data_IF_971931512588
#
_entry.id   IF_971931512588
#
_cell.length_a   1.000
_cell.length_b   1.000
_cell.length_c   1.000
_cell.angle_alpha   90.00
_cell.angle_beta   90.00
_cell.angle_gamma   90.00
#
_symmetry.space_group_name_H-M   'P 1'
#
loop_
_entity.id
_entity.type
_entity.pdbx_description
1 polymer ?
#
# COMPACT_ATOMS: atom_id res chain seq x y z
N UNK A 1 -17.42 11.23 17.61
CA UNK A 1 -17.60 10.36 16.91
C UNK A 1 -16.49 9.41 16.55
N UNK A 2 -16.56 8.05 16.74
CA UNK A 2 -14.88 7.49 15.95
C UNK A 2 -14.83 7.88 14.29
N UNK A 3 -13.53 8.22 14.07
CA UNK A 3 -13.75 8.35 12.72
C UNK A 3 -14.13 7.11 11.82
N UNK A 4 -14.81 7.19 10.82
CA UNK A 4 -15.11 6.34 9.80
C UNK A 4 -13.45 5.97 9.58
N UNK A 5 -13.10 4.41 9.39
CA UNK A 5 -11.43 4.25 9.28
C UNK A 5 -12.18 3.46 8.30
N UNK A 6 -11.08 3.65 6.88
CA UNK A 6 -10.62 2.62 6.11
C UNK A 6 -9.56 1.81 6.83
N UNK A 7 -9.67 0.58 5.77
CA UNK A 7 -8.35 -0.33 6.25
C UNK A 7 -8.02 -0.37 4.39
N UNK A 8 -6.67 -0.17 4.67
CA UNK A 8 -6.14 -0.58 3.42
C UNK A 8 -4.20 -1.75 3.49
N UNK A 9 -4.57 -2.69 2.30
CA UNK A 9 -3.47 -4.00 2.45
C UNK A 9 -2.47 -3.42 1.58
N UNK A 10 -0.99 -3.28 1.86
CA UNK A 10 0.19 -3.59 1.16
C UNK A 10 1.13 -5.01 1.30
N UNK A 11 1.40 -5.32 0.38
CA UNK A 11 2.21 -6.55 -0.19
C UNK A 11 3.33 -6.26 -0.16
N UNK A 12 4.27 -6.62 0.39
CA UNK A 12 6.01 -6.34 0.50
C UNK A 12 6.78 -7.76 0.78
N UNK A 13 8.03 -7.56 0.83
CA UNK A 13 9.08 -7.70 1.35
C UNK A 13 9.71 -7.53 2.98
N UNK A 14 9.83 -8.65 3.47
CA UNK A 14 9.72 -8.07 5.16
C UNK A 14 10.53 -6.69 5.80
N UNK A 15 12.11 -6.71 5.02
CA UNK A 15 13.10 -5.61 4.88
C UNK A 15 11.44 -4.28 5.02
N UNK A 16 11.39 -4.28 3.53
CA UNK A 16 10.10 -3.09 3.41
C UNK A 16 9.11 -3.02 4.15
N UNK A 17 8.50 -4.26 4.84
CA UNK A 17 7.44 -3.97 5.55
C UNK A 17 8.02 -3.03 7.13
N UNK A 18 9.17 -3.55 7.62
CA UNK A 18 9.07 -3.53 9.18
C UNK A 18 10.06 -2.02 8.59
N UNK A 19 10.56 -1.24 7.47
CA UNK A 19 10.75 -0.03 7.44
C UNK A 19 10.12 0.76 7.36
N UNK A 20 8.71 0.35 6.47
CA UNK A 20 7.57 1.37 6.52
C UNK A 20 7.00 1.54 8.21
N UNK A 21 6.84 0.62 8.63
CA UNK A 21 6.33 0.01 10.08
C UNK A 21 7.06 0.73 11.20
N UNK A 22 8.23 1.08 11.00
CA UNK A 22 9.53 2.53 11.67
C UNK A 22 9.72 3.55 11.32
N UNK A 23 9.54 3.68 9.94
CA UNK A 23 9.91 5.11 9.59
C UNK A 23 8.65 5.85 8.65
N UNK A 24 7.75 5.12 8.36
CA UNK A 24 6.73 5.56 7.61
C UNK A 24 7.39 5.06 5.87
N UNK A 25 6.45 6.01 5.43
CA UNK A 25 6.57 5.89 4.04
C UNK A 25 8.43 6.54 3.36
N UNK A 26 8.66 6.04 2.29
CA UNK A 26 9.69 7.00 2.02
C UNK A 26 9.96 7.04 0.07
N UNK A 27 9.89 8.15 -0.59
CA UNK A 27 9.29 8.15 -1.59
C UNK A 27 11.25 7.87 -2.66
N UNK A 28 12.32 7.97 -2.03
CA UNK A 28 13.34 7.64 -2.47
C UNK A 28 13.67 6.07 -2.64
N UNK A 29 13.21 5.47 -1.41
CA UNK A 29 13.14 3.94 -1.53
C UNK A 29 12.21 3.47 -2.35
N UNK A 30 11.18 4.05 -2.50
CA UNK A 30 10.41 3.40 -3.73
C UNK A 30 10.76 3.77 -4.63
N UNK A 31 11.14 4.29 -5.48
CA UNK A 31 11.24 4.81 -6.24
C UNK A 31 13.03 3.83 -7.16
N UNK A 32 14.11 3.42 -5.47
CA UNK A 32 14.85 2.52 -5.90
C UNK A 32 14.03 1.26 -5.81
N UNK A 33 13.07 0.79 -5.55
CA UNK A 33 12.67 -0.46 -5.26
C UNK A 33 11.62 -0.96 -6.45
N UNK A 34 10.91 0.04 -6.83
CA UNK A 34 9.87 0.19 -8.17
C UNK A 34 10.40 -0.34 -9.10
N UNK A 35 11.07 -1.19 -9.73
CA UNK A 35 11.67 -1.70 -11.19
C UNK A 35 10.53 -2.61 -11.80
N UNK A 36 9.31 -3.32 -11.55
CA UNK A 36 8.63 -4.57 -12.45
C UNK A 36 7.69 -3.26 -13.32
N UNK A 37 6.98 -4.01 -13.87
CA UNK A 37 6.43 -3.35 -14.51
C UNK A 37 5.21 -3.76 -14.52
N UNK A 38 4.46 -4.64 -13.36
CA UNK A 38 3.02 -4.62 -12.99
C UNK A 38 2.09 -3.74 -12.93
N UNK A 39 3.21 -2.72 -12.62
CA UNK A 39 2.04 -1.35 -11.45
C UNK A 39 1.94 0.16 -12.82
N UNK A 40 0.45 0.70 -12.87
CA UNK A 40 0.99 1.69 -13.64
C UNK A 40 1.26 2.96 -13.11
N UNK A 41 2.65 2.69 -13.49
CA UNK A 41 3.92 4.08 -12.89
C UNK A 41 4.11 3.98 -11.31
N UNK A 42 4.63 5.52 -11.03
CA UNK A 42 5.26 5.49 -9.68
C UNK A 42 4.26 5.94 -8.51
N UNK A 43 4.25 5.17 -7.66
CA UNK A 43 3.43 5.35 -6.27
C UNK A 43 3.03 4.01 -5.31
N UNK A 44 2.67 3.96 -4.22
CA UNK A 44 2.57 3.41 -3.29
C UNK A 44 1.42 2.62 -3.66
N UNK A 45 1.01 1.18 -3.98
CA UNK A 45 0.23 0.10 -4.23
C UNK A 45 -0.60 0.05 -3.14
N UNK A 46 -1.85 -0.03 -2.66
CA UNK A 46 -3.03 -0.98 -1.92
C UNK A 46 -3.96 -1.40 -2.52
N UNK A 47 -4.33 -2.58 -1.73
CA UNK A 47 -5.92 -3.11 -2.10
C UNK A 47 -6.88 -3.01 -0.91
N UNK A 48 -8.10 -3.01 -1.00
CA UNK A 48 -9.52 -2.97 0.16
C UNK A 48 -9.06 -4.41 0.49
N UNK A 49 -8.69 -5.66 -0.02
CA UNK A 49 -8.57 -6.73 0.17
C UNK A 49 -7.22 -7.51 0.49
N UNK A 50 -7.43 -8.18 1.55
CA UNK A 50 -6.25 -9.02 2.07
C UNK A 50 -5.60 -9.84 0.98
N UNK A 51 -5.94 -10.28 0.61
CA UNK A 51 -5.60 -11.54 -0.33
C UNK A 51 -5.35 -11.10 -1.78
N UNK A 52 -5.52 -9.79 -2.24
CA UNK A 52 -4.97 -8.88 -2.99
C UNK A 52 -3.64 -8.20 -2.56
N UNK A 53 -3.56 -7.78 -1.46
CA UNK A 53 -2.25 -7.90 -0.78
C UNK A 53 -1.53 -8.83 -0.57
N UNK A 54 -1.84 -9.77 -0.05
CA UNK A 54 -0.86 -11.41 -0.42
C UNK A 54 -0.31 -11.56 -1.63
N UNK A 55 -1.08 -11.60 -2.54
CA UNK A 55 -0.61 -11.72 -4.04
C UNK A 55 0.66 -10.96 -4.81
N UNK A 56 0.25 -9.63 -4.06
CA UNK A 56 1.63 -8.49 -4.59
C UNK A 56 2.96 -8.78 -3.42
N UNK A 57 2.20 -9.29 -2.60
CA UNK A 57 3.73 -9.60 -1.63
C UNK A 57 4.77 -10.76 -1.80
N UNK A 58 3.55 -12.03 -2.63
CA UNK A 58 4.46 -13.00 -2.86
C UNK A 58 5.28 -12.61 -4.65
N UNK A 59 5.05 -11.17 -5.35
CA UNK A 59 5.91 -10.43 -6.16
C UNK A 59 6.84 -9.80 -5.79
N UNK A 60 6.90 -9.22 -4.69
CA UNK A 60 7.90 -8.33 -4.22
C UNK A 60 9.47 -8.59 -4.24
N UNK A 61 10.32 -7.80 -4.47
CA UNK A 61 11.99 -8.47 -4.59
C UNK A 61 12.35 -8.96 -3.23
N UNK A 62 12.67 -9.86 -3.48
CA UNK A 62 12.83 -10.92 -2.60
C UNK A 62 12.25 -11.47 -1.66
N UNK A 63 11.18 -11.97 -1.70
CA UNK A 63 10.08 -12.23 -1.11
C UNK A 63 10.57 -13.72 -1.07
N UNK A 64 11.48 -14.79 -2.36
CA UNK A 64 12.34 -15.61 -2.57
C UNK A 64 13.07 -15.57 -2.02
N UNK A 65 13.14 -15.96 -0.54
CA UNK A 65 14.29 -15.58 -0.27
C UNK A 65 14.35 -15.54 1.91
N UNK A 66 13.57 -14.45 1.99
CA UNK A 66 13.90 -12.98 2.91
C UNK A 66 12.10 -13.29 3.76
N UNK A 67 11.08 -13.62 2.56
CA UNK A 67 9.98 -13.87 3.07
C UNK A 67 9.09 -12.49 2.76
N UNK A 68 7.86 -12.64 2.49
CA UNK A 68 6.91 -11.67 2.31
C UNK A 68 6.10 -11.38 3.31
N UNK A 69 5.23 -10.25 3.03
CA UNK A 69 4.20 -9.82 4.57
C UNK A 69 3.32 -8.77 3.47
N UNK A 70 2.32 -8.77 4.48
CA UNK A 70 1.13 -7.24 4.64
C UNK A 70 1.18 -6.31 5.77
N UNK A 71 1.20 -5.06 5.14
CA UNK A 71 0.89 -4.30 6.21
C UNK A 71 -0.69 -3.66 5.46
N UNK A 72 -0.94 -3.10 6.91
CA UNK A 72 -2.22 -2.44 6.99
C UNK A 72 -1.79 -1.38 7.00
N UNK A 73 -2.87 -0.07 6.64
CA UNK A 73 -2.81 1.07 6.60
C UNK A 73 -3.87 1.89 6.63
N UNK A 74 -4.48 2.05 8.15
CA UNK A 74 -5.79 3.14 8.01
C UNK A 74 -5.79 4.38 7.88
N UNK A 75 -6.54 4.83 7.29
CA UNK A 75 -6.87 6.06 7.03
C UNK A 75 -8.42 6.78 7.39
N UNK A 76 -8.46 7.61 8.06
CA UNK A 76 -9.84 8.64 7.62
C UNK A 76 -10.57 7.87 6.01
N UNK A 77 -12.03 8.14 5.99
CA UNK A 77 -12.44 8.37 4.89
C UNK A 77 -12.77 10.04 4.72
N UNK A 78 -12.41 11.01 5.13
CA UNK A 78 -12.12 12.27 5.01
C UNK A 78 -10.50 12.29 4.73
N UNK A 79 -9.82 12.29 5.31
CA UNK A 79 -8.37 12.29 4.65
C UNK A 79 -8.47 11.34 3.17
N UNK A 80 -8.99 10.18 3.45
CA UNK A 80 -8.59 9.66 1.49
C UNK A 80 -9.96 10.09 0.55
N UNK A 81 -10.96 11.15 0.89
CA UNK A 81 -10.96 11.61 0.02
C UNK A 81 -10.96 12.79 -0.57
N UNK A 82 -9.73 13.30 0.49
CA UNK A 82 -9.03 14.47 0.27
C UNK A 82 -8.06 14.41 -0.85
N UNK A 83 -7.31 13.22 -0.35
CA UNK A 83 -6.06 12.44 -1.64
C UNK A 83 -6.90 12.07 -2.55
N UNK A 84 -8.36 11.76 -2.67
CA UNK A 84 -8.44 11.91 -4.38
C UNK A 84 -9.21 13.00 -5.17
N UNK A 85 -9.77 14.39 -4.07
CA UNK A 85 -9.58 15.24 -4.89
C UNK A 85 -8.36 15.96 -5.25
N UNK A 86 -7.81 15.95 -4.46
CA UNK A 86 -6.31 16.72 -4.84
C UNK A 86 -5.59 15.91 -6.00
N UNK A 87 -6.06 15.07 -6.30
CA UNK A 87 -5.29 13.42 -7.09
C UNK A 87 -3.81 13.28 -7.01
N UNK A 88 -3.24 13.03 -5.56
CA UNK A 88 -3.03 12.17 -4.77
C UNK A 88 -2.94 11.09 -4.36
N UNK A 89 -4.25 10.94 -4.65
CA UNK A 89 -4.46 9.12 -4.96
C UNK A 89 -5.53 8.48 -6.42
N UNK A 90 -5.54 7.60 -6.78
CA UNK A 90 -6.12 7.40 -7.42
C UNK A 90 -6.65 5.40 -7.15
N UNK A 91 -8.13 5.24 -7.42
CA UNK A 91 -8.48 3.65 -7.54
C UNK A 91 -8.41 3.50 -8.83
N UNK A 92 -8.03 2.21 -9.36
CA UNK A 92 -7.76 1.79 -10.46
C UNK A 92 -8.04 0.17 -10.83
N UNK A 93 -8.24 -0.60 -11.54
CA UNK A 93 -8.20 -1.98 -11.66
C UNK A 93 -7.16 -2.26 -11.87
N UNK A 94 -6.96 -3.89 -11.67
CA UNK A 94 -5.39 -4.35 -11.65
C UNK A 94 -5.59 -4.77 -12.70
N UNK A 95 -4.55 -4.53 -13.59
CA UNK A 95 -4.13 -5.01 -14.59
C UNK A 95 -2.97 -5.88 -14.77
N UNK A 96 -3.23 -7.10 -15.75
CA UNK A 96 -1.99 -8.19 -15.98
C UNK A 96 -2.46 -9.26 -14.98
N UNK A 97 -3.50 -9.79 -14.18
CA UNK A 97 -3.66 -10.75 -13.50
C UNK A 97 -5.04 -11.43 -13.54
N UNK A 98 -5.12 -12.61 -13.41
CA UNK A 98 -6.13 -13.39 -13.93
C UNK A 98 -7.70 -13.67 -13.09
N UNK A 99 -7.46 -12.43 -12.53
CA UNK A 99 -8.21 -12.31 -11.53
C UNK A 99 -9.07 -10.92 -11.42
N UNK A 100 -10.33 -10.29 -11.40
CA UNK A 100 -10.83 -8.89 -11.69
C UNK A 100 -10.75 -8.32 -9.65
N UNK A 101 -9.71 -7.22 -9.59
CA UNK A 101 -9.77 -6.87 -8.37
C UNK A 101 -8.98 -5.13 -8.67
N UNK A 102 -9.76 -4.23 -7.62
CA UNK A 102 -9.01 -2.67 -7.21
C UNK A 102 -7.99 -2.76 -6.46
N UNK A 103 -7.15 -1.76 -7.00
CA UNK A 103 -6.18 -0.91 -6.32
C UNK A 103 -6.04 0.09 -6.12
N UNK A 104 -5.43 0.99 -4.78
CA UNK A 104 -5.40 2.26 -5.07
C UNK A 104 -4.03 2.44 -4.78
N UNK A 105 -3.94 3.42 -5.47
CA UNK A 105 -2.20 4.01 -5.35
C UNK A 105 -2.30 5.23 -5.47
N UNK A 106 -1.22 5.50 -4.29
CA UNK A 106 -1.12 6.67 -3.51
C UNK A 106 -0.01 7.45 -4.10
N UNK A 107 0.19 8.76 -4.70
CA UNK A 107 1.32 9.41 -5.21
C UNK A 107 2.47 9.71 -4.43
N UNK A 108 3.76 9.88 -5.05
CA UNK A 108 5.00 9.89 -3.77
C UNK A 108 4.41 11.30 -3.19
N UNK A 109 3.59 12.25 -3.82
CA UNK A 109 3.83 13.56 -3.20
C UNK A 109 1.97 13.30 -1.94
N UNK A 110 1.69 12.19 -1.87
CA UNK A 110 0.92 11.96 -1.01
C UNK A 110 1.51 11.11 0.72
N UNK A 111 2.77 11.27 0.70
CA UNK A 111 3.57 10.73 1.76
C UNK A 111 3.48 10.80 2.57
N UNK A 112 4.14 12.14 3.04
CA UNK A 112 4.10 13.21 4.29
C UNK A 112 3.02 12.87 5.01
N UNK A 113 1.71 13.46 3.79
CA UNK A 113 0.45 13.64 4.28
C UNK A 113 0.50 11.86 4.91
N UNK A 114 -0.09 11.21 4.52
CA UNK A 114 -0.13 9.77 5.10
C UNK A 114 0.85 9.08 5.99
N UNK A 115 2.35 9.67 5.98
CA UNK A 115 3.04 9.57 7.60
C UNK A 115 2.76 10.50 8.85
N UNK A 116 1.82 11.49 8.14
CA UNK A 116 0.99 11.88 9.54
C UNK A 116 -0.36 11.64 10.01
N UNK A 117 -1.32 11.20 9.15
CA UNK A 117 -2.63 11.20 9.66
C UNK A 117 -2.72 9.47 9.51
N UNK A 118 -2.08 8.35 8.72
CA UNK A 118 -2.14 7.15 8.42
C UNK A 118 -1.35 6.31 9.82
N UNK A 119 -2.34 5.65 10.30
CA UNK A 119 -1.62 4.18 11.23
C UNK A 119 -1.71 2.99 10.38
N UNK A 120 -0.11 3.00 10.45
CA UNK A 120 0.40 1.53 10.32
C UNK A 120 0.54 0.20 10.85
N UNK A 121 0.43 -0.85 10.53
CA UNK A 121 0.24 -1.74 11.29
C UNK A 121 0.44 -3.10 10.30
N UNK A 122 1.22 -4.07 11.43
CA UNK A 122 1.48 -5.62 10.90
C UNK A 122 -0.02 -5.99 10.61
N UNK A 123 -0.21 -6.61 9.80
CA UNK A 123 -1.28 -7.50 9.22
C UNK A 123 -1.92 -8.63 10.01
N UNK A 124 -2.97 -8.78 10.81
CA UNK A 124 -3.79 -9.58 11.34
C UNK A 124 -4.77 -10.39 10.93
N UNK A 125 -4.40 -11.38 10.62
CA UNK A 125 -5.79 -12.05 10.04
C UNK A 125 -6.76 -12.12 11.62
N UNK A 126 -8.24 -11.48 10.98
CA UNK A 126 -9.51 -11.49 11.71
C UNK A 126 -9.61 -12.85 12.22
N UNK A 127 -9.22 -13.49 13.14
CA UNK A 127 -9.56 -14.98 13.90
C UNK A 127 -11.01 -15.11 14.18
#
# INVERSE_FOLDING_TARGET
MSPNLLKFYHGTDVYSALDILNNGLNAQRLLALQKQPVQLGTGWYTSFEPEVAWFFASLAPGGEGVGCTVIEMLLSVEDFNYLLEKRDARIESIANVKFAAEQVCFYLSAFEFLNQRAEFKPYQEES
#
